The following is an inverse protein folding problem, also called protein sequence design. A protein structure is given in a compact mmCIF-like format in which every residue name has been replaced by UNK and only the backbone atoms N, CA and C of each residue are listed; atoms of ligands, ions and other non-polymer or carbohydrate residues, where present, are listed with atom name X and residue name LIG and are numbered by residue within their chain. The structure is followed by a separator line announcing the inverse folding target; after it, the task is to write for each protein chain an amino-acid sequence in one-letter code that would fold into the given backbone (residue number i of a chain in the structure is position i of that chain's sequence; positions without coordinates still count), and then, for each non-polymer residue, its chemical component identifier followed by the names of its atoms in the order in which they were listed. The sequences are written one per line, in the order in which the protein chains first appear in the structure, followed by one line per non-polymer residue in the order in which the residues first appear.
data_IF_213522933594
#
_entry.id   IF_213522933594
#
_cell.length_a   1.000
_cell.length_b   1.000
_cell.length_c   1.000
_cell.angle_alpha   90.00
_cell.angle_beta   90.00
_cell.angle_gamma   90.00
#
_symmetry.space_group_name_H-M   'P 1'
#
loop_
_entity.id
_entity.type
_entity.pdbx_description
1 polymer ?
#
# COMPACT_ATOMS: atom_id res chain seq x y z
N UNK A 1 9.43 4.84 -51.49
CA UNK A 1 9.08 3.98 -50.83
C UNK A 1 10.40 4.00 -49.58
N UNK A 2 9.45 4.27 -48.07
CA UNK A 2 10.64 4.45 -47.52
C UNK A 2 9.89 4.12 -45.97
N UNK A 3 9.69 2.82 -46.11
CA UNK A 3 8.77 2.56 -44.81
C UNK A 3 9.93 2.15 -43.67
N UNK A 4 9.82 2.37 -42.78
CA UNK A 4 10.59 1.87 -41.23
C UNK A 4 9.99 2.47 -39.91
N UNK A 5 9.13 1.36 -39.45
CA UNK A 5 9.33 0.87 -38.06
C UNK A 5 9.51 1.97 -37.29
N UNK A 6 8.72 2.65 -37.07
CA UNK A 6 8.28 3.04 -35.46
C UNK A 6 8.10 1.94 -34.87
N UNK A 7 9.00 1.06 -34.69
CA UNK A 7 8.77 0.23 -33.37
C UNK A 7 8.02 1.36 -32.19
N UNK A 8 7.06 1.19 -31.88
CA UNK A 8 6.52 1.61 -30.79
C UNK A 8 7.07 0.68 -29.69
N UNK A 9 8.12 0.89 -28.91
CA UNK A 9 8.80 0.41 -27.83
C UNK A 9 7.78 0.72 -26.48
N UNK A 10 6.50 -0.49 -26.76
CA UNK A 10 6.06 -0.61 -25.54
C UNK A 10 7.05 -1.78 -25.03
N UNK A 11 7.73 -0.47 -23.98
CA UNK A 11 8.40 -1.60 -23.04
C UNK A 11 7.47 -1.74 -22.40
N UNK A 12 7.45 -2.68 -21.51
CA UNK A 12 7.07 -3.71 -20.65
C UNK A 12 7.85 -3.24 -19.47
N UNK A 13 7.55 -2.48 -18.99
CA UNK A 13 8.28 -2.09 -17.83
C UNK A 13 8.05 -3.37 -16.76
N UNK A 14 8.96 -3.82 -17.10
CA UNK A 14 9.16 -5.26 -15.97
C UNK A 14 9.78 -4.58 -14.99
N UNK A 15 9.05 -3.94 -14.36
CA UNK A 15 9.18 -3.45 -12.79
C UNK A 15 9.64 -4.70 -12.07
N UNK A 16 10.60 -5.30 -11.90
CA UNK A 16 11.00 -5.98 -10.53
C UNK A 16 10.73 -5.72 -9.33
N UNK A 17 11.41 -6.28 -8.09
CA UNK A 17 11.25 -5.50 -6.81
C UNK A 17 11.47 -4.34 -6.68
N UNK A 18 10.46 -3.45 -6.34
CA UNK A 18 10.88 -1.92 -6.10
C UNK A 18 12.05 -1.89 -5.51
N UNK A 19 12.86 -0.74 -5.61
CA UNK A 19 14.24 -0.02 -4.78
C UNK A 19 13.57 -0.34 -3.47
N UNK A 20 14.53 -1.22 -2.54
CA UNK A 20 14.38 -0.87 -0.70
C UNK A 20 14.10 0.60 -0.69
N UNK A 21 13.56 0.59 0.61
CA UNK A 21 13.67 2.12 1.26
C UNK A 21 15.03 2.12 2.04
N UNK A 22 15.87 3.70 1.86
CA UNK A 22 16.47 3.83 2.75
C UNK A 22 16.38 3.01 4.00
N UNK A 23 17.41 2.58 4.78
CA UNK A 23 17.35 1.75 6.24
C UNK A 23 16.90 3.13 6.94
N UNK A 24 18.07 4.19 6.62
CA UNK A 24 17.82 5.40 7.71
C UNK A 24 16.61 6.05 7.23
N UNK A 25 15.92 6.37 6.41
CA UNK A 25 14.49 6.77 6.06
C UNK A 25 13.72 6.53 7.12
N UNK A 26 13.80 4.86 6.83
CA UNK A 26 12.74 4.11 7.56
C UNK A 26 12.73 4.42 9.22
N UNK A 27 13.70 4.11 9.55
CA UNK A 27 14.48 4.20 10.76
C UNK A 27 13.61 5.63 11.21
N UNK A 28 14.04 6.76 10.56
CA UNK A 28 13.87 8.29 11.01
C UNK A 28 11.94 8.43 11.05
N UNK A 29 11.42 7.86 9.40
CA UNK A 29 10.19 7.59 9.74
C UNK A 29 9.40 7.02 11.08
N UNK A 30 9.97 5.75 11.59
CA UNK A 30 9.42 5.31 12.41
C UNK A 30 9.90 5.94 14.32
N UNK A 31 10.78 6.28 14.11
CA UNK A 31 11.52 7.20 15.61
C UNK A 31 10.38 8.76 15.19
N UNK A 32 10.24 9.46 14.25
CA UNK A 32 9.22 10.47 14.21
C UNK A 32 7.92 10.18 14.72
N UNK A 33 7.44 9.23 13.85
CA UNK A 33 6.11 9.18 14.31
C UNK A 33 5.56 8.97 15.73
N UNK A 34 6.76 8.37 16.22
CA UNK A 34 6.66 7.94 18.46
C UNK A 34 6.85 9.40 18.54
N UNK A 35 7.57 10.26 18.36
CA UNK A 35 8.16 12.00 18.74
C UNK A 35 6.84 12.87 18.64
N UNK A 36 6.46 12.69 17.35
CA UNK A 36 5.23 13.84 17.05
C UNK A 36 3.56 12.70 17.20
N UNK A 37 3.51 11.96 17.40
CA UNK A 37 2.39 11.48 18.20
C UNK A 37 2.06 12.11 19.61
N UNK A 38 2.76 12.07 20.68
CA UNK A 38 2.26 12.88 21.59
C UNK A 38 2.13 13.91 21.49
N UNK A 39 3.14 14.52 20.48
CA UNK A 39 2.99 16.46 20.04
C UNK A 39 1.75 16.89 19.69
N UNK A 40 1.31 15.89 18.74
CA UNK A 40 -0.30 15.81 18.38
C UNK A 40 -1.20 15.56 19.01
N UNK A 41 -1.17 14.63 19.50
CA UNK A 41 -1.83 14.42 21.14
C UNK A 41 -2.22 15.50 21.79
N UNK A 42 -1.34 16.18 21.98
CA UNK A 42 -1.24 17.34 23.31
C UNK A 42 -1.80 18.26 22.67
N UNK A 43 -1.53 18.78 20.85
CA UNK A 43 -2.14 20.09 20.28
C UNK A 43 -3.41 19.72 19.99
N UNK A 44 -4.05 18.71 19.82
CA UNK A 44 -5.38 18.43 19.52
C UNK A 44 -6.16 18.19 21.28
N UNK A 45 -5.41 17.61 22.22
CA UNK A 45 -6.04 17.96 23.45
C UNK A 45 -6.09 19.31 23.97
N UNK A 46 -4.99 19.80 24.24
CA UNK A 46 -4.94 21.57 24.10
C UNK A 46 -6.29 21.99 23.03
N UNK A 47 -6.26 22.07 21.95
CA UNK A 47 -7.03 22.50 20.89
C UNK A 47 -8.64 22.29 21.35
N UNK A 48 -9.20 20.93 21.93
CA UNK A 48 -10.55 20.34 22.39
C UNK A 48 -10.68 20.56 23.97
N UNK A 49 -9.90 21.01 24.16
CA UNK A 49 -10.64 21.71 25.81
C UNK A 49 -10.72 23.14 25.51
N UNK A 50 -10.49 23.87 24.39
CA UNK A 50 -10.99 25.36 23.74
C UNK A 50 -11.93 25.13 23.18
N UNK A 51 -12.43 24.46 22.22
CA UNK A 51 -13.72 23.66 21.82
C UNK A 51 -14.45 23.40 22.32
N UNK A 52 -15.97 23.56 22.71
CA UNK A 52 -16.82 23.34 22.74
C UNK A 52 -17.62 22.59 21.76
N UNK A 53 -17.88 21.20 21.88
CA UNK A 53 -18.34 20.18 20.78
C UNK A 53 -17.53 19.32 19.74
N UNK A 54 -17.29 18.08 19.84
CA UNK A 54 -16.86 17.66 18.82
C UNK A 54 -15.70 17.02 18.97
N UNK A 55 -15.67 15.52 19.86
CA UNK A 55 -14.28 14.80 19.82
C UNK A 55 -14.48 14.12 18.47
N UNK A 56 -12.83 14.00 18.20
CA UNK A 56 -12.46 13.28 17.10
C UNK A 56 -13.17 11.77 16.75
N UNK A 57 -14.55 11.61 15.85
CA UNK A 57 -14.47 10.10 15.53
C UNK A 57 -13.45 9.55 14.69
N UNK A 58 -13.16 8.55 15.44
CA UNK A 58 -12.27 7.58 14.87
C UNK A 58 -12.73 6.55 14.30
N UNK A 59 -13.14 7.14 12.97
CA UNK A 59 -14.18 6.06 11.93
C UNK A 59 -12.97 4.32 11.51
N UNK A 60 -13.08 3.34 12.56
CA UNK A 60 -12.62 1.89 12.39
C UNK A 60 -13.72 1.55 11.62
N UNK A 61 -13.53 1.32 10.65
CA UNK A 61 -14.58 0.47 9.74
C UNK A 61 -14.93 -0.86 10.30
N UNK A 62 -16.14 -1.07 10.34
CA UNK A 62 -16.36 -2.18 11.50
C UNK A 62 -16.90 -3.73 10.02
N UNK A 63 -16.34 -4.75 10.23
CA UNK A 63 -16.61 -5.48 9.21
C UNK A 63 -14.91 -5.99 8.51
N UNK A 64 -14.51 -5.50 8.66
CA UNK A 64 -12.96 -5.95 7.46
C UNK A 64 -12.25 -6.73 8.55
N UNK A 65 -11.69 -7.68 8.11
CA UNK A 65 -10.08 -7.81 8.49
C UNK A 65 -9.17 -7.02 8.48
N UNK A 66 -8.85 -6.65 10.27
CA UNK A 66 -8.11 -5.61 10.22
C UNK A 66 -6.63 -6.22 9.66
N UNK A 67 -5.94 -5.65 9.52
CA UNK A 67 -4.10 -5.84 8.33
C UNK A 67 -3.31 -5.92 9.63
N UNK A 68 -2.87 -7.13 9.53
CA UNK A 68 -1.50 -7.47 10.70
C UNK A 68 -0.56 -6.26 10.76
N UNK A 69 -0.55 -5.84 9.05
CA UNK A 69 0.29 -4.87 9.15
C UNK A 69 -0.14 -3.29 8.97
N UNK A 70 -1.18 -3.21 9.49
CA UNK A 70 -1.73 -1.58 9.50
C UNK A 70 -2.23 -1.02 8.25
N UNK A 71 -3.50 -0.49 8.76
CA UNK A 71 -4.40 0.48 8.12
C UNK A 71 -4.17 1.42 7.72
N UNK A 72 -2.88 2.48 9.06
CA UNK A 72 -3.49 3.87 8.96
C UNK A 72 -1.94 4.84 8.26
N UNK A 73 -1.64 5.72 8.43
CA UNK A 73 -0.49 6.54 7.64
C UNK A 73 0.77 5.94 9.36
N UNK A 74 0.69 5.60 9.97
CA UNK A 74 1.61 5.00 11.14
C UNK A 74 2.16 3.48 10.31
N UNK A 75 3.58 3.38 10.56
CA UNK A 75 4.16 2.62 10.07
C UNK A 75 4.52 1.45 11.27
N UNK A 76 3.44 0.37 11.04
CA UNK A 76 3.37 -0.72 11.85
C UNK A 76 4.93 -1.19 12.52
N UNK A 77 4.87 -1.92 13.69
CA UNK A 77 6.02 -2.80 13.99
C UNK A 77 6.68 -4.25 12.90
N UNK A 78 5.37 -4.53 12.73
CA UNK A 78 5.59 -5.42 11.70
C UNK A 78 5.63 -5.03 9.93
N UNK A 79 5.29 -4.04 9.42
CA UNK A 79 5.55 -3.43 8.73
C UNK A 79 6.86 -3.03 8.73
N UNK A 80 7.44 -2.35 9.64
CA UNK A 80 9.56 -2.26 9.89
C UNK A 80 9.69 -2.69 9.61
N UNK A 81 9.86 -4.22 9.90
CA UNK A 81 10.84 -5.36 10.02
C UNK A 81 10.29 -6.10 8.71
N UNK A 82 8.92 -5.67 8.06
CA UNK A 82 9.22 -6.58 6.74
C UNK A 82 9.90 -5.61 5.84
N UNK A 83 9.40 -4.66 6.07
CA UNK A 83 10.70 -3.64 5.06
C UNK A 83 12.12 -3.55 4.87
N UNK A 84 12.50 -3.63 6.47
CA UNK A 84 14.09 -4.38 6.74
C UNK A 84 14.56 -5.87 6.15
N UNK A 85 13.88 -6.22 6.44
CA UNK A 85 14.63 -7.96 6.29
C UNK A 85 13.09 -8.91 6.02
N UNK A 86 12.34 -8.00 5.25
CA UNK A 86 11.37 -9.66 4.38
C UNK A 86 11.81 -10.45 3.47
N UNK A 87 11.52 -11.51 3.80
CA UNK A 87 12.25 -12.49 2.84
C UNK A 87 10.75 -12.40 1.69
N UNK A 88 10.94 -12.60 0.09
CA UNK A 88 10.44 -12.96 -0.74
C UNK A 88 8.57 -13.32 -0.45
N UNK A 89 9.01 -14.60 0.15
CA UNK A 89 7.83 -15.10 0.92
C UNK A 89 6.62 -14.94 1.75
N UNK A 90 7.26 -13.79 2.73
CA UNK A 90 6.60 -12.75 3.73
C UNK A 90 5.72 -11.64 2.95
N UNK A 91 6.44 -11.34 1.62
CA UNK A 91 6.20 -10.35 0.82
C UNK A 91 5.05 -11.32 0.26
N UNK A 92 4.88 -11.91 -0.66
CA UNK A 92 3.78 -12.93 -1.12
C UNK A 92 2.89 -13.08 -0.28
N UNK A 93 3.09 -13.47 0.90
CA UNK A 93 1.83 -13.74 2.25
C UNK A 93 1.24 -12.26 2.43
N UNK A 94 1.87 -11.73 2.43
CA UNK A 94 1.33 -9.48 2.79
C UNK A 94 0.56 -9.38 1.45
N UNK A 95 1.25 -9.38 0.39
CA UNK A 95 0.63 -9.30 -0.80
C UNK A 95 -0.98 -9.89 -1.22
N UNK A 96 -0.84 -11.00 -0.61
CA UNK A 96 -1.79 -12.50 -1.04
C UNK A 96 -2.90 -11.63 0.00
N UNK A 97 -2.28 -11.73 1.31
CA UNK A 97 -3.38 -11.11 2.40
C UNK A 97 -4.44 -9.56 1.76
N UNK A 98 -3.84 -8.79 1.43
CA UNK A 98 -4.04 -7.28 0.99
C UNK A 98 -4.97 -7.29 -0.46
N UNK A 99 -4.58 -8.14 -1.35
CA UNK A 99 -5.31 -8.28 -2.10
C UNK A 99 -6.72 -9.15 -1.92
N UNK A 100 -6.29 -10.44 -1.07
CA UNK A 100 -7.91 -10.91 -1.04
C UNK A 100 -8.52 -9.75 -0.21
N UNK A 101 -8.03 -9.02 0.77
CA UNK A 101 -8.58 -8.22 1.57
C UNK A 101 -9.17 -7.00 0.45
N UNK A 102 -8.44 -6.48 -0.10
CA UNK A 102 -9.19 -5.68 -1.61
C UNK A 102 -10.16 -6.11 -2.93
N UNK A 103 -9.94 -7.30 -2.67
CA UNK A 103 -10.95 -8.20 -3.47
C UNK A 103 -12.72 -8.83 -2.65
N UNK A 104 -12.27 -8.58 -1.60
CA UNK A 104 -13.30 -8.76 -0.60
C UNK A 104 -14.29 -7.30 -0.30
N UNK A 105 -13.35 -6.21 -0.34
CA UNK A 105 -14.07 -4.99 -0.16
C UNK A 105 -14.70 -5.14 -1.60
N UNK A 106 -14.48 -5.64 -2.44
CA UNK A 106 -15.58 -5.53 -3.55
C UNK A 106 -15.96 -4.71 -4.61
N UNK A 107 -16.41 -4.68 -5.20
CA UNK A 107 -16.94 -3.61 -6.31
C UNK A 107 -17.81 -1.87 -6.24
N UNK A 108 -17.94 -2.01 -4.81
CA UNK A 108 -19.04 -0.58 -4.60
C UNK A 108 -18.48 0.56 -4.30
N UNK A 109 -16.71 0.40 -4.77
CA UNK A 109 -16.53 1.50 -5.38
C UNK A 109 -15.13 1.65 -6.71
N UNK A 110 -15.38 2.77 -7.65
CA UNK A 110 -14.42 2.61 -8.60
C UNK A 110 -13.51 1.98 -9.06
N UNK A 111 -12.57 1.67 -8.45
CA UNK A 111 -11.47 1.19 -8.31
C UNK A 111 -10.75 0.10 -7.18
N UNK A 112 -10.94 -0.80 -7.18
CA UNK A 112 -10.01 -1.54 -6.24
C UNK A 112 -8.51 -1.46 -6.50
N UNK A 113 -8.15 -0.64 -5.23
CA UNK A 113 -6.85 0.01 -5.13
C UNK A 113 -5.75 -0.95 -4.29
N UNK A 114 -4.58 -1.13 -5.16
CA UNK A 114 -3.53 -1.71 -3.38
C UNK A 114 -2.08 -0.83 -3.15
N UNK A 115 -1.88 -0.47 -2.49
CA UNK A 115 -0.85 0.55 -1.97
C UNK A 115 0.60 -0.52 -2.44
N UNK A 116 1.29 0.46 -2.27
CA UNK A 116 2.90 0.07 -3.00
C UNK A 116 3.20 -0.57 -1.66
N UNK A 117 2.99 -0.64 -0.29
CA UNK A 117 3.67 -0.91 0.80
C UNK A 117 2.77 -2.25 0.90
N UNK A 118 2.03 -2.80 0.21
CA UNK A 118 1.53 -4.20 0.15
C UNK A 118 2.46 -5.19 -0.42
N UNK A 119 3.09 -4.53 -1.65
CA UNK A 119 3.38 -5.61 -2.92
C UNK A 119 4.97 -5.27 -2.67
N UNK A 120 5.75 -4.23 -2.58
CA UNK A 120 7.16 -3.63 -2.57
C UNK A 120 8.22 -4.24 -3.09
N UNK A 121 8.20 -5.29 -1.95
CA UNK A 121 8.98 -6.30 -1.96
C UNK A 121 9.12 -7.88 -2.85
N UNK A 122 7.76 -7.84 -3.32
CA UNK A 122 7.48 -8.57 -4.47
C UNK A 122 7.45 -8.10 -5.57
N UNK A 123 7.08 -6.79 -5.93
CA UNK A 123 7.52 -6.48 -6.99
C UNK A 123 6.10 -6.36 -8.05
N UNK A 124 6.02 -5.82 -8.91
CA UNK A 124 4.28 -5.80 -9.73
C UNK A 124 4.34 -7.08 -10.26
N UNK A 125 5.45 -7.73 -11.16
CA UNK A 125 5.27 -8.85 -11.39
C UNK A 125 5.12 -10.21 -10.68
N UNK A 126 5.49 -10.41 -9.39
CA UNK A 126 4.73 -11.17 -8.37
C UNK A 126 3.55 -11.00 -7.91
N UNK A 127 2.93 -9.82 -8.17
CA UNK A 127 1.74 -9.49 -7.67
C UNK A 127 0.54 -9.71 -8.91
N UNK A 128 1.05 -9.97 -9.90
CA UNK A 128 0.50 -10.11 -11.10
C UNK A 128 0.31 -11.51 -11.37
N UNK A 129 1.06 -11.90 -10.81
CA UNK A 129 0.89 -13.77 -10.88
C UNK A 129 0.10 -14.16 -9.29
N UNK A 130 0.09 -13.58 -8.43
CA UNK A 130 -0.93 -13.54 -7.50
C UNK A 130 -2.43 -12.91 -7.54
N UNK A 131 -2.35 -11.83 -8.50
CA UNK A 131 -3.42 -11.48 -8.84
C UNK A 131 -4.51 -12.52 -10.16
N UNK A 132 -3.80 -13.04 -10.97
CA UNK A 132 -4.04 -13.88 -11.70
C UNK A 132 -4.59 -15.06 -11.59
N UNK A 133 -3.70 -15.69 -9.91
CA UNK A 133 -4.82 -16.98 -9.76
C UNK A 133 -5.67 -16.64 -9.13
N UNK A 134 -6.15 -15.40 -8.69
CA UNK A 134 -7.44 -15.33 -7.83
C UNK A 134 -8.36 -14.44 -9.45
N UNK A 135 -8.21 -14.73 -10.42
CA UNK A 135 -9.16 -14.37 -11.01
C UNK A 135 -8.84 -12.79 -11.34
N UNK A 136 -7.95 -11.51 -11.39
CA UNK A 136 -8.05 -10.50 -11.13
C UNK A 136 -7.12 -10.33 -11.82
N UNK A 137 -6.71 -8.74 -12.77
CA UNK A 137 -5.49 -8.41 -13.57
C UNK A 137 -5.28 -6.84 -13.04
N UNK A 138 -4.09 -6.60 -12.91
CA UNK A 138 -3.29 -4.99 -12.68
C UNK A 138 -4.01 -4.41 -13.64
N UNK A 139 -4.71 -3.18 -13.90
CA UNK A 139 -4.54 -2.00 -14.40
C UNK A 139 -2.81 -0.80 -14.63
N UNK A 140 -2.07 -1.80 -15.19
CA UNK A 140 -0.49 -1.25 -14.82
C UNK A 140 -0.91 0.55 -15.76
N UNK A 141 -1.89 0.93 -16.67
CA UNK A 141 -2.39 2.01 -17.30
C UNK A 141 -2.63 3.31 -15.73
N UNK A 142 -3.64 2.72 -15.20
CA UNK A 142 -3.90 3.52 -13.68
C UNK A 142 -2.65 3.18 -12.67
N UNK A 143 -1.68 3.07 -12.59
CA UNK A 143 -0.43 3.10 -11.70
C UNK A 143 -0.87 4.65 -10.83
N UNK A 144 -1.35 4.68 -10.07
CA UNK A 144 -0.85 6.19 -9.36
C UNK A 144 -0.10 6.23 -8.36
N UNK A 145 0.88 6.78 -8.31
CA UNK A 145 2.29 7.23 -6.92
C UNK A 145 1.92 6.17 -6.04
N UNK A 146 2.31 4.94 -6.40
CA UNK A 146 2.98 3.87 -5.66
C UNK A 146 0.66 3.33 -5.52
N UNK A 147 -0.13 3.37 -5.89
CA UNK A 147 -1.23 2.66 -6.12
C UNK A 147 -1.66 1.87 -7.23
N UNK A 148 -1.49 0.35 -6.96
CA UNK A 148 -2.39 -0.30 -8.68
C UNK A 148 -3.70 -0.18 -8.66
N UNK A 149 -4.06 -0.65 -9.19
CA UNK A 149 -5.83 -0.65 -9.40
C UNK A 149 -6.01 -1.72 -10.06
N UNK A 150 -6.74 -3.03 -9.63
CA UNK A 150 -7.13 -4.31 -9.83
C UNK A 150 -8.56 -4.40 -10.50
N UNK A 151 -8.19 -5.16 -11.67
CA UNK A 151 -9.59 -5.23 -12.74
C UNK A 151 -9.89 -6.37 -12.47
N UNK A 152 -11.18 -7.22 -12.55
CA UNK A 152 -11.80 -8.45 -12.31
C UNK A 152 -11.88 -8.87 -13.96
N UNK A 153 -10.72 -10.14 -14.42
CA UNK A 153 -10.76 -10.49 -15.38
C UNK A 153 -12.22 -11.33 -16.15
#
# INVERSE_FOLDING_TARGET
MGGDSRARTSGRIEYGPLPPRSVWGLRCQFYLQWIYLPVGLAVVGAASLFSVGGGPALSSGKGLPKDPYGDSVLLSRRQYRLELNGTPEQWQERAGFALRRAIAQGPQGPETSLPVSAYRGLGLKGLDELAGALGWRLDRGRLRFGTVVLEPC
#
